data_IF_685901889826
#
_entry.id   IF_685901889826
#
_cell.length_a   1.000
_cell.length_b   1.000
_cell.length_c   1.000
_cell.angle_alpha   90.00
_cell.angle_beta   90.00
_cell.angle_gamma   90.00
#
_symmetry.space_group_name_H-M   'P 1'
#
loop_
_entity.id
_entity.type
_entity.pdbx_description
1 polymer ?
#
# COMPACT_ATOMS: atom_id res chain seq x y z
N UNK A 1 15.81 -14.96 -14.67
CA UNK A 1 16.12 -14.54 -12.97
C UNK A 1 15.15 -13.41 -13.41
N UNK A 2 15.09 -12.08 -13.95
CA UNK A 2 13.97 -10.96 -13.77
C UNK A 2 12.66 -11.32 -14.37
N UNK A 3 12.37 -12.33 -14.84
CA UNK A 3 10.67 -12.72 -15.21
C UNK A 3 10.08 -13.44 -14.33
N UNK A 4 11.19 -14.72 -13.54
CA UNK A 4 10.79 -15.27 -12.13
C UNK A 4 9.99 -14.43 -11.04
N UNK A 5 11.30 -13.31 -10.99
CA UNK A 5 10.83 -12.73 -9.85
C UNK A 5 9.66 -11.46 -10.06
N UNK A 6 9.93 -10.80 -11.18
CA UNK A 6 8.79 -10.11 -11.41
C UNK A 6 7.10 -11.04 -11.19
N UNK A 7 7.53 -12.69 -12.40
CA UNK A 7 5.88 -13.35 -11.84
C UNK A 7 5.61 -13.75 -10.45
N UNK A 8 6.56 -13.66 -9.37
CA UNK A 8 6.48 -13.85 -8.44
C UNK A 8 5.89 -12.81 -7.65
N UNK A 9 6.39 -11.13 -7.82
CA UNK A 9 6.01 -10.33 -7.38
C UNK A 9 4.57 -10.23 -7.78
N UNK A 10 4.08 -10.53 -8.86
CA UNK A 10 2.99 -10.10 -9.78
C UNK A 10 1.74 -11.03 -8.57
N UNK A 11 2.42 -12.46 -8.73
CA UNK A 11 1.34 -13.80 -7.58
C UNK A 11 1.37 -13.27 -6.24
N UNK A 12 2.12 -12.01 -5.51
CA UNK A 12 2.54 -11.79 -4.39
C UNK A 12 1.06 -10.67 -4.37
N UNK A 13 1.10 -9.56 -5.24
CA UNK A 13 0.04 -8.92 -5.51
C UNK A 13 -1.36 -9.38 -5.20
N UNK A 14 -1.81 -10.39 -5.93
CA UNK A 14 -2.95 -11.22 -6.12
C UNK A 14 -3.48 -11.54 -4.83
N UNK A 15 -2.19 -12.33 -4.49
CA UNK A 15 -2.57 -12.89 -2.38
C UNK A 15 -2.94 -12.10 -1.71
N UNK A 16 -2.12 -10.82 -1.67
CA UNK A 16 -2.60 -9.59 -0.72
C UNK A 16 -3.17 -8.46 -0.84
N UNK A 17 -3.37 -8.28 -1.68
CA UNK A 17 -4.80 -7.27 -1.83
C UNK A 17 -5.90 -7.71 -1.15
N UNK A 18 -6.29 -8.90 -1.39
CA UNK A 18 -7.95 -9.23 -0.66
C UNK A 18 -7.03 -10.17 0.88
N UNK A 19 -6.14 -10.52 1.19
CA UNK A 19 -5.59 -10.13 2.46
C UNK A 19 -5.79 -8.92 3.19
N UNK A 20 -5.25 -7.76 2.99
CA UNK A 20 -5.64 -6.43 3.77
C UNK A 20 -7.35 -6.19 3.17
N UNK A 21 -7.78 -6.34 2.43
CA UNK A 21 -9.17 -6.24 2.76
C UNK A 21 -9.82 -6.91 4.06
N UNK A 22 -9.25 -7.95 3.86
CA UNK A 22 -10.19 -9.21 4.99
C UNK A 22 -9.66 -8.34 6.42
N UNK A 23 -8.08 -7.73 6.62
CA UNK A 23 -7.95 -6.98 7.70
C UNK A 23 -8.50 -5.89 7.65
N UNK A 24 -8.91 -4.88 6.91
CA UNK A 24 -9.73 -3.42 6.62
C UNK A 24 -9.42 -2.62 6.99
N UNK A 25 -7.81 -2.85 6.13
CA UNK A 25 -6.80 -1.95 5.83
C UNK A 25 -7.06 -1.24 4.72
N UNK A 26 -7.33 0.16 4.45
CA UNK A 26 -7.81 1.31 2.97
C UNK A 26 -6.47 0.87 2.60
N UNK A 27 -6.49 0.30 1.42
CA UNK A 27 -5.54 0.52 0.43
C UNK A 27 -6.35 0.80 -1.35
N UNK A 28 -6.59 1.46 -1.32
CA UNK A 28 -7.19 1.62 -2.89
C UNK A 28 -6.26 1.95 -3.97
N UNK A 29 -4.96 1.93 -3.84
CA UNK A 29 -3.97 2.28 -4.64
C UNK A 29 -2.87 1.08 -4.54
N UNK A 30 -2.97 0.32 -3.96
CA UNK A 30 -2.04 -0.88 -3.66
C UNK A 30 -1.03 -0.41 -2.70
N UNK A 31 -0.79 0.37 -2.04
CA UNK A 31 0.42 0.80 -1.15
C UNK A 31 0.77 -0.38 -0.05
N UNK A 32 0.03 -0.69 0.56
CA UNK A 32 0.70 -1.92 1.29
C UNK A 32 0.86 -3.66 -0.04
N UNK A 33 0.14 -3.49 -0.93
CA UNK A 33 0.35 -4.84 -1.11
C UNK A 33 0.85 -5.00 -2.62
N UNK A 34 1.23 -4.04 -3.20
CA UNK A 34 2.12 -3.79 -4.54
C UNK A 34 3.89 -3.10 -4.01
N UNK A 35 3.53 -2.40 -3.38
CA UNK A 35 5.15 -1.23 -2.48
C UNK A 35 5.95 -2.17 -1.67
N UNK A 36 5.08 -2.10 -0.03
CA UNK A 36 5.10 -2.23 0.93
C UNK A 36 5.88 -3.94 0.53
N UNK A 37 4.77 -4.89 -0.06
CA UNK A 37 4.97 -6.44 0.05
C UNK A 37 6.05 -6.49 -1.12
N UNK A 38 6.17 -6.09 -2.33
CA UNK A 38 7.27 -5.92 -3.56
C UNK A 38 8.24 -5.23 -3.48
N UNK A 39 8.19 -4.55 -2.37
CA UNK A 39 9.52 -4.14 -2.28
C UNK A 39 10.65 -5.01 -1.20
N UNK A 40 9.44 -5.66 -0.24
CA UNK A 40 10.45 -6.85 0.59
C UNK A 40 10.45 -7.84 -0.30
N UNK A 41 9.75 -8.53 -0.95
CA UNK A 41 10.17 -9.25 -1.77
C UNK A 41 11.35 -9.30 -2.96
N UNK A 42 11.30 -7.67 -3.70
CA UNK A 42 13.01 -7.48 -4.57
C UNK A 42 14.01 -7.43 -3.63
N UNK A 43 13.65 -6.55 -2.48
CA UNK A 43 15.07 -6.66 -1.67
C UNK A 43 15.42 -8.24 -1.24
N UNK A 44 14.96 -9.46 -0.55
CA UNK A 44 14.95 -10.61 -0.08
C UNK A 44 15.71 -11.12 -1.54
N UNK A 45 15.06 -10.62 -2.64
CA UNK A 45 15.46 -11.28 -4.29
C UNK A 45 16.75 -11.58 -4.46
N UNK A 46 17.33 -10.27 -4.23
CA UNK A 46 18.61 -9.89 -4.45
C UNK A 46 19.60 -10.57 -3.51
N UNK A 47 19.35 -10.87 -2.42
CA UNK A 47 19.79 -11.55 -1.34
C UNK A 47 19.85 -13.48 -1.81
N UNK A 48 18.64 -13.67 -2.82
CA UNK A 48 18.65 -15.20 -3.37
C UNK A 48 19.64 -15.21 -4.74
N UNK A 49 19.27 -14.33 -5.78
CA UNK A 49 19.64 -14.39 -7.04
C UNK A 49 21.02 -13.98 -7.65
N UNK A 50 21.76 -12.92 -6.68
CA UNK A 50 22.91 -12.28 -6.81
C UNK A 50 23.71 -13.01 -5.81
N UNK A 51 25.01 -13.61 -6.77
CA UNK A 51 26.19 -13.93 -5.85
C UNK A 51 26.93 -12.92 -4.82
N UNK A 52 27.13 -13.34 -3.58
CA UNK A 52 28.07 -12.64 -2.68
C UNK A 52 27.39 -11.64 -2.03
N UNK A 53 26.01 -11.65 -2.18
CA UNK A 53 24.70 -10.76 -1.25
C UNK A 53 24.40 -11.18 -0.44
N UNK A 54 24.63 -11.45 0.53
CA UNK A 54 23.90 -11.67 1.81
C UNK A 54 22.63 -11.86 1.94
N UNK A 55 21.64 -12.72 2.13
CA UNK A 55 19.99 -12.68 2.23
C UNK A 55 19.77 -11.77 3.79
N UNK A 56 20.90 -12.23 5.21
CA UNK A 56 20.54 -11.92 6.11
C UNK A 56 20.44 -10.58 6.40
N UNK A 57 22.20 -9.67 5.26
CA UNK A 57 21.76 -8.52 4.93
C UNK A 57 20.95 -8.12 4.49
N UNK A 58 20.03 -8.45 3.39
CA UNK A 58 18.88 -7.74 2.81
C UNK A 58 17.50 -7.76 4.06
N UNK A 59 17.52 -8.63 4.62
CA UNK A 59 16.38 -8.90 6.00
C UNK A 59 16.74 -8.00 7.55
N UNK A 60 18.07 -8.10 7.41
CA UNK A 60 18.65 -6.60 8.65
C UNK A 60 18.27 -5.21 7.79
N UNK A 61 18.22 -4.98 6.41
CA UNK A 61 18.12 -3.60 5.92
C UNK A 61 16.88 -3.16 6.00
N UNK A 62 15.51 -4.40 5.38
CA UNK A 62 13.98 -4.08 5.56
C UNK A 62 13.96 -3.69 7.25
N UNK A 63 14.61 -4.59 7.73
CA UNK A 63 14.09 -4.50 9.20
C UNK A 63 14.34 -3.06 10.10
N UNK A 64 15.81 -2.10 9.24
CA UNK A 64 16.49 -1.09 9.74
C UNK A 64 15.40 0.03 9.38
N UNK A 65 15.26 -0.36 8.17
CA UNK A 65 14.22 0.79 6.94
C UNK A 65 13.10 1.01 7.89
N UNK A 66 12.22 0.24 7.96
CA UNK A 66 11.20 -0.02 8.59
C UNK A 66 10.68 0.46 9.55
N UNK A 67 11.97 0.41 10.63
CA UNK A 67 12.02 0.69 12.27
C UNK A 67 11.91 2.15 12.09
N UNK A 68 12.94 2.90 11.04
CA UNK A 68 12.97 4.02 11.17
C UNK A 68 11.58 5.09 10.23
N UNK A 69 11.39 4.49 8.88
CA UNK A 69 10.34 5.38 8.00
C UNK A 69 9.18 5.04 8.58
N UNK A 70 8.90 3.54 9.23
CA UNK A 70 7.11 3.38 9.89
C UNK A 70 6.86 4.82 10.55
N UNK A 71 7.56 4.46 12.03
CA UNK A 71 7.46 5.25 12.76
C UNK A 71 7.42 7.33 12.23
N UNK A 72 8.80 7.19 11.41
CA UNK A 72 8.87 8.81 10.68
C UNK A 72 7.74 9.47 10.52
N UNK A 73 7.06 8.48 9.20
CA UNK A 73 6.02 8.35 8.57
C UNK A 73 4.82 8.54 9.34
N UNK A 74 4.52 7.68 10.55
CA UNK A 74 3.10 7.90 10.88
C UNK A 74 2.85 9.04 11.97
N UNK A 75 4.25 9.74 12.76
CA UNK A 75 4.64 11.07 13.24
C UNK A 75 4.48 12.26 12.11
N UNK A 76 4.38 12.03 11.21
CA UNK A 76 4.11 13.33 10.00
C UNK A 76 3.02 13.31 9.50
N UNK A 77 2.10 12.03 9.36
CA UNK A 77 0.69 12.02 8.72
C UNK A 77 0.48 12.58 9.79
N UNK A 78 0.35 11.65 11.05
CA UNK A 78 -0.21 12.59 12.68
C UNK A 78 -0.30 13.99 12.46
N UNK A 79 1.03 14.58 12.45
CA UNK A 79 1.33 16.10 13.07
C UNK A 79 0.45 16.65 11.70
N UNK A 80 0.47 16.46 10.50
CA UNK A 80 -0.35 16.94 9.07
C UNK A 80 -1.82 17.06 9.44
N UNK A 81 -2.46 15.92 9.48
CA UNK A 81 -3.47 15.85 10.36
C UNK A 81 -4.13 16.61 11.39
N UNK A 82 -3.39 17.06 12.17
CA UNK A 82 -4.16 17.66 13.22
C UNK A 82 -3.72 19.83 12.77
N UNK A 83 -3.06 19.29 11.49
CA UNK A 83 -3.65 21.01 10.80
C UNK A 83 -4.59 20.97 9.46
N UNK A 84 -4.41 19.70 9.16
CA UNK A 84 -5.30 19.72 7.43
C UNK A 84 -6.06 18.28 7.62
N UNK A 85 -7.76 18.51 7.92
CA UNK A 85 -8.20 17.20 7.47
C UNK A 85 -7.92 16.05 6.15
N UNK A 86 -6.81 15.03 6.80
CA UNK A 86 -6.70 14.22 5.64
C UNK A 86 -7.30 13.28 5.01
N UNK A 87 -8.24 13.07 6.05
CA UNK A 87 -9.49 11.92 5.40
C UNK A 87 -10.90 12.53 5.67
N UNK A 88 -11.64 12.15 4.15
CA UNK A 88 -12.47 12.51 4.11
C UNK A 88 -13.77 11.71 5.46
N UNK A 89 -14.79 12.65 5.43
CA UNK A 89 -15.90 12.29 6.57
C UNK A 89 -16.42 11.40 6.23
N UNK A 90 -17.57 10.33 7.30
CA UNK A 90 -18.40 9.23 7.49
C UNK A 90 -19.23 9.28 6.06
N UNK A 91 -19.54 10.76 6.34
CA UNK A 91 -20.80 10.95 5.69
C UNK A 91 -20.45 10.95 3.75
N UNK A 92 -19.10 11.73 3.89
CA UNK A 92 -18.47 12.05 2.59
C UNK A 92 -18.19 10.93 1.74
N UNK A 93 -17.86 9.81 2.41
CA UNK A 93 -17.00 8.31 1.86
C UNK A 93 -18.75 7.81 1.90
N UNK A 94 -19.63 8.21 2.51
CA UNK A 94 -20.91 7.13 2.40
C UNK A 94 -21.26 7.61 0.69
N UNK A 95 -21.39 9.25 0.59
CA UNK A 95 -21.75 9.55 -0.55
C UNK A 95 -20.99 9.80 -1.72
N UNK A 96 -20.09 9.31 -1.78
CA UNK A 96 -18.86 9.51 -2.77
C UNK A 96 -18.32 11.04 -2.68
N UNK A 97 -16.66 10.55 -2.79
CA UNK A 97 -15.93 11.61 -2.48
C UNK A 97 -15.82 12.74 -4.44
N UNK A 98 -15.84 11.69 -5.21
CA UNK A 98 -16.65 12.39 -6.33
C UNK A 98 -17.74 13.92 -6.68
N UNK A 99 -18.68 13.16 -5.72
CA UNK A 99 -19.94 14.22 -5.52
C UNK A 99 -19.26 15.28 -4.53
N UNK A 100 -18.84 14.86 -3.68
CA UNK A 100 -18.99 15.96 -2.09
C UNK A 100 -17.45 16.54 -2.72
N UNK A 101 -16.49 16.36 -3.53
CA UNK A 101 -15.48 16.99 -3.94
C UNK A 101 -15.46 17.76 -4.87
N UNK A 102 -15.71 17.07 -6.08
CA UNK A 102 -15.64 17.42 -7.06
C UNK A 102 -16.69 17.35 -8.19
N UNK A 103 -18.02 17.10 -7.68
CA UNK A 103 -19.79 18.01 -7.78
C UNK A 103 -19.88 17.21 -9.05
N UNK A 104 -18.71 16.02 -9.33
CA UNK A 104 -19.66 15.65 -10.64
C UNK A 104 -19.46 13.86 -10.06
N UNK A 105 -20.56 13.21 -10.66
CA UNK A 105 -20.62 11.49 -10.77
C UNK A 105 -19.81 10.87 -11.15
N UNK A 106 -18.66 9.81 -10.83
CA UNK A 106 -17.53 9.34 -12.11
C UNK A 106 -18.17 8.12 -13.09
N UNK A 107 -20.02 7.40 -11.80
CA UNK A 107 -20.59 6.53 -12.97
C UNK A 107 -21.83 6.66 -12.76
N UNK A 108 -22.48 7.91 -13.41
CA UNK A 108 -23.80 8.18 -13.08
C UNK A 108 -24.94 6.77 -13.33
N UNK A 109 -24.40 5.82 -14.22
CA UNK A 109 -25.23 5.02 -14.70
C UNK A 109 -24.79 3.56 -13.68
N UNK A 110 -24.69 4.04 -12.80
CA UNK A 110 -24.44 2.78 -11.39
C UNK A 110 -25.69 3.61 -10.37
N UNK A 111 -26.33 3.87 -10.25
CA UNK A 111 -27.22 4.39 -8.93
C UNK A 111 -27.09 3.11 -8.24
N UNK A 112 -27.25 3.68 -7.11
CA UNK A 112 -26.63 3.09 -5.42
C UNK A 112 -28.33 3.19 -5.22
N UNK A 113 -28.85 1.85 -5.62
CA UNK A 113 -30.22 1.55 -4.81
C UNK A 113 -29.95 1.62 -3.37
N UNK A 114 -30.53 3.01 -2.90
CA UNK A 114 -30.81 3.10 -1.44
C UNK A 114 -31.79 2.47 -0.99
#
# INVERSE_FOLDING_TARGET
TPILIGAIGGALVVLFVPIFDKLRMDDPVGALSVHLINGIWGTLAVGVFVADVSILAQLKGILVVGMIVFPLSWITIYLINKIFVLRAGDEEQLEGIDATECGIESYPEFKRSI
#
